data_IF_637983367887
#
_entry.id   IF_637983367887
#
_cell.length_a   1.000
_cell.length_b   1.000
_cell.length_c   1.000
_cell.angle_alpha   90.00
_cell.angle_beta   90.00
_cell.angle_gamma   90.00
#
_symmetry.space_group_name_H-M   'P 1'
#
loop_
_entity.id
_entity.type
_entity.pdbx_description
1 polymer ?
#
# COMPACT_ATOMS: atom_id res chain seq x y z
N UNK A 1 26.56 45.64 23.91
CA UNK A 1 25.23 45.40 24.81
C UNK A 1 24.64 44.09 24.27
N UNK A 2 24.50 43.05 24.96
CA UNK A 2 24.13 42.20 24.66
C UNK A 2 23.91 41.30 26.35
N UNK A 3 22.05 41.43 26.28
CA UNK A 3 21.35 41.62 27.76
C UNK A 3 19.82 41.26 27.09
N UNK A 4 19.25 39.95 27.32
CA UNK A 4 19.02 39.13 27.76
C UNK A 4 17.89 37.98 27.32
N UNK A 5 18.03 36.54 27.33
CA UNK A 5 17.28 35.66 26.92
C UNK A 5 17.39 34.39 27.88
N UNK A 6 17.83 34.24 28.57
CA UNK A 6 18.15 32.78 29.47
C UNK A 6 17.84 32.85 31.07
N UNK A 7 16.06 33.07 31.12
CA UNK A 7 15.96 32.66 32.49
C UNK A 7 14.39 32.52 32.72
N UNK A 8 13.49 31.66 31.50
CA UNK A 8 12.49 30.80 32.16
C UNK A 8 12.39 29.51 32.35
N UNK A 9 14.03 28.83 32.71
CA UNK A 9 13.68 27.41 33.06
C UNK A 9 14.34 27.46 34.50
N UNK A 10 14.84 28.35 35.26
CA UNK A 10 14.93 28.18 36.51
C UNK A 10 13.98 28.39 37.99
N UNK A 11 12.82 28.36 37.01
CA UNK A 11 11.67 28.71 38.30
C UNK A 11 11.15 27.52 38.67
N UNK A 12 11.51 27.08 39.96
CA UNK A 12 10.69 26.13 40.71
C UNK A 12 9.19 26.51 40.42
N UNK A 13 8.13 25.23 40.12
CA UNK A 13 7.09 24.99 39.90
C UNK A 13 6.59 25.30 41.34
N UNK A 14 6.13 25.84 41.98
CA UNK A 14 5.13 25.77 43.56
C UNK A 14 3.55 24.30 43.17
N UNK A 15 3.94 23.15 43.22
CA UNK A 15 2.61 22.54 43.40
C UNK A 15 2.43 23.01 44.51
N UNK A 16 0.78 23.24 44.77
CA UNK A 16 0.20 23.76 46.22
C UNK A 16 -0.70 22.69 46.35
N UNK A 17 -0.97 22.27 47.75
CA UNK A 17 -1.46 21.00 47.69
C UNK A 17 -3.29 21.20 47.12
N UNK A 18 -3.49 22.14 46.91
CA UNK A 18 -4.56 22.53 46.31
C UNK A 18 -4.99 21.79 44.88
N UNK A 19 -3.67 22.83 44.75
CA UNK A 19 -3.31 22.40 42.89
C UNK A 19 -3.31 20.77 42.63
N UNK A 20 -2.38 19.53 43.57
CA UNK A 20 -2.93 18.17 43.53
C UNK A 20 -4.31 17.69 43.95
N UNK A 21 -5.22 18.18 44.59
CA UNK A 21 -6.14 17.98 45.15
C UNK A 21 -7.71 18.29 43.89
N UNK A 22 -7.09 19.13 43.12
CA UNK A 22 -8.35 19.20 41.64
C UNK A 22 -8.48 18.04 41.04
N UNK A 23 -7.03 17.72 40.62
CA UNK A 23 -6.21 16.91 39.61
C UNK A 23 -6.53 16.01 40.33
N UNK A 24 -6.64 15.19 41.32
CA UNK A 24 -7.35 13.90 41.74
C UNK A 24 -8.80 13.83 42.04
N UNK A 25 -9.59 15.05 42.17
CA UNK A 25 -10.81 14.96 42.57
C UNK A 25 -11.62 15.24 41.27
N UNK A 26 -10.80 15.56 39.69
CA UNK A 26 -11.56 15.66 38.95
C UNK A 26 -10.32 14.92 37.88
N UNK A 27 -10.89 13.68 37.72
CA UNK A 27 -9.67 12.63 36.44
C UNK A 27 -10.23 13.26 35.47
N UNK A 28 -9.64 13.81 34.07
CA UNK A 28 -9.68 13.98 33.21
C UNK A 28 -10.10 12.75 32.31
N UNK A 29 -11.59 12.29 31.87
CA UNK A 29 -12.09 11.09 31.40
C UNK A 29 -10.38 10.75 30.54
N UNK A 30 -9.85 9.66 30.31
CA UNK A 30 -8.83 9.33 29.54
C UNK A 30 -9.78 9.23 28.11
N UNK A 31 -9.11 9.61 27.49
CA UNK A 31 -9.44 9.66 25.97
C UNK A 31 -8.82 8.11 25.79
N UNK A 32 -9.93 7.44 25.35
CA UNK A 32 -9.86 6.17 24.78
C UNK A 32 -9.03 6.45 23.64
N UNK A 33 -8.15 5.38 23.82
CA UNK A 33 -7.10 5.19 22.43
C UNK A 33 -7.72 5.38 21.23
N UNK A 34 -7.86 6.46 20.60
CA UNK A 34 -8.62 6.02 19.42
C UNK A 34 -8.06 5.05 18.38
N UNK A 35 -9.01 4.04 18.39
CA UNK A 35 -8.52 2.93 17.66
C UNK A 35 -7.35 3.42 16.63
N UNK A 36 -6.39 2.31 16.71
CA UNK A 36 -5.42 2.83 15.30
C UNK A 36 -6.15 2.80 14.13
N UNK A 37 -6.16 3.94 13.75
CA UNK A 37 -6.95 4.34 12.25
C UNK A 37 -7.10 2.60 11.51
N UNK A 38 -8.08 2.42 11.23
CA UNK A 38 -7.65 1.19 10.22
C UNK A 38 -7.39 1.28 9.10
N UNK A 39 -6.57 0.18 8.70
CA UNK A 39 -5.30 0.14 7.20
C UNK A 39 -6.78 0.67 6.34
N UNK A 40 -7.73 1.53 5.96
CA UNK A 40 -8.49 1.88 5.07
C UNK A 40 -8.16 2.18 4.15
N UNK A 41 -8.04 1.87 3.00
CA UNK A 41 -7.75 2.53 1.92
C UNK A 41 -8.36 4.02 1.33
N UNK A 42 -7.52 4.78 0.74
CA UNK A 42 -7.58 5.82 0.43
C UNK A 42 -8.79 5.86 -0.53
N UNK A 43 -8.67 4.46 -1.36
CA UNK A 43 -8.96 3.94 -2.25
C UNK A 43 -10.07 2.69 -1.82
N UNK A 44 -11.28 3.99 -1.55
CA UNK A 44 -12.49 2.86 -0.55
C UNK A 44 -13.27 2.77 -2.02
N UNK A 45 -13.43 2.16 -3.05
CA UNK A 45 -13.86 1.65 -4.06
C UNK A 45 -14.94 0.64 -3.29
N UNK A 46 -13.88 -0.43 -2.99
CA UNK A 46 -14.61 -1.49 -1.95
C UNK A 46 -15.87 -0.57 -1.10
N UNK A 47 -16.65 -0.52 -1.56
CA UNK A 47 -17.88 0.02 -0.17
C UNK A 47 -18.70 -1.68 -0.05
N UNK A 48 -18.28 -2.17 0.93
CA UNK A 48 -19.24 -3.82 1.51
C UNK A 48 -20.29 -4.18 1.11
N UNK A 49 -20.45 -4.58 -0.02
CA UNK A 49 -21.74 -5.16 -0.54
C UNK A 49 -22.06 -5.95 0.51
N UNK A 50 -23.26 -6.02 0.93
CA UNK A 50 -23.48 -7.11 2.25
C UNK A 50 -23.57 -8.60 1.47
N UNK A 51 -22.73 -9.24 2.02
CA UNK A 51 -22.37 -10.56 1.14
C UNK A 51 -23.42 -11.51 2.17
N UNK A 52 -24.73 -11.46 3.26
CA UNK A 52 -25.92 -12.22 3.52
C UNK A 52 -26.67 -12.29 2.42
N UNK A 53 -26.72 -11.26 1.56
CA UNK A 53 -27.90 -11.54 0.44
C UNK A 53 -27.59 -12.31 -0.91
N UNK A 54 -26.49 -12.56 -1.00
CA UNK A 54 -25.83 -12.61 -2.83
C UNK A 54 -25.81 -13.93 -2.66
N UNK A 55 -27.07 -14.96 -3.41
CA UNK A 55 -26.63 -16.66 -3.48
C UNK A 55 -25.44 -16.86 -4.20
N UNK A 56 -24.90 -17.72 -4.16
CA UNK A 56 -24.03 -18.56 -4.23
C UNK A 56 -24.21 -19.65 -5.31
N UNK A 57 -23.96 -18.99 -6.76
CA UNK A 57 -24.77 -19.61 -8.29
C UNK A 57 -23.46 -20.38 -8.66
N UNK A 58 -22.83 -21.15 -8.18
CA UNK A 58 -21.52 -21.92 -8.65
C UNK A 58 -22.18 -23.40 -7.87
N UNK A 59 -22.20 -24.01 -8.68
CA UNK A 59 -22.78 -25.42 -7.99
C UNK A 59 -21.84 -26.39 -7.52
N UNK A 60 -20.46 -26.14 -8.08
CA UNK A 60 -19.15 -27.17 -7.72
C UNK A 60 -18.14 -25.69 -7.36
N UNK A 61 -18.40 -25.20 -6.19
CA UNK A 61 -17.25 -23.86 -5.67
C UNK A 61 -16.03 -24.50 -5.29
N UNK A 62 -14.83 -24.35 -6.09
CA UNK A 62 -13.26 -24.76 -5.65
C UNK A 62 -13.26 -24.90 -3.93
N UNK A 63 -12.35 -26.11 -3.87
CA UNK A 63 -11.77 -25.51 -2.51
C UNK A 63 -11.67 -24.46 -1.81
N UNK A 64 -11.95 -24.20 -0.18
CA UNK A 64 -11.75 -22.97 -0.04
C UNK A 64 -10.28 -22.19 -0.15
N UNK A 65 -9.29 -23.14 -0.30
CA UNK A 65 -7.91 -22.31 -0.35
C UNK A 65 -7.31 -22.67 -2.08
N UNK A 66 -8.36 -22.47 -2.51
CA UNK A 66 -8.09 -22.23 -4.16
C UNK A 66 -9.00 -21.23 -4.73
N UNK A 67 -10.03 -20.53 -4.02
CA UNK A 67 -11.25 -20.10 -4.19
C UNK A 67 -10.03 -18.45 -4.52
N UNK A 68 -10.98 -18.27 -5.55
CA UNK A 68 -10.18 -17.05 -6.06
C UNK A 68 -10.13 -15.77 -4.77
N UNK A 69 -9.59 -14.73 -4.34
CA UNK A 69 -9.29 -13.79 -3.41
C UNK A 69 -9.17 -12.44 -4.80
N UNK A 70 -9.55 -11.61 -5.67
CA UNK A 70 -10.27 -10.60 -6.68
C UNK A 70 -9.10 -9.44 -5.72
N UNK A 71 -8.56 -8.97 -6.22
CA UNK A 71 -8.70 -7.22 -6.43
C UNK A 71 -8.86 -6.87 -7.46
N UNK A 72 -9.69 -5.95 -7.92
CA UNK A 72 -10.64 -5.22 -9.25
C UNK A 72 -9.45 -3.74 -9.24
N UNK A 73 -9.11 -3.47 -10.22
CA UNK A 73 -8.48 -2.10 -10.72
C UNK A 73 -9.36 -1.74 -12.09
N UNK A 74 -9.77 -0.62 -11.75
CA UNK A 74 -10.11 0.11 -13.13
C UNK A 74 -11.75 0.22 -13.48
N UNK A 75 -12.20 -0.48 -12.25
CA UNK A 75 -13.55 -0.43 -12.35
C UNK A 75 -14.72 0.31 -11.62
N UNK A 76 -13.57 1.86 -11.14
CA UNK A 76 -14.43 2.47 -10.23
C UNK A 76 -15.06 1.79 -8.53
N UNK A 77 -15.97 1.83 -8.50
CA UNK A 77 -16.45 1.17 -7.02
C UNK A 77 -16.63 -0.48 -8.01
N UNK A 78 -17.19 -1.11 -8.75
CA UNK A 78 -16.27 -2.15 -9.22
C UNK A 78 -18.19 -3.38 -8.41
N UNK A 79 -18.74 -2.59 -8.04
CA UNK A 79 -19.79 -3.08 -7.39
C UNK A 79 -20.34 -4.55 -8.11
N UNK A 80 -20.62 -4.67 -9.43
CA UNK A 80 -21.29 -5.46 -10.26
C UNK A 80 -20.14 -6.11 -10.28
N UNK A 81 -18.95 -6.38 -10.49
CA UNK A 81 -18.18 -7.05 -10.13
C UNK A 81 -17.64 -7.76 -9.69
N UNK A 82 -17.72 -7.02 -8.09
CA UNK A 82 -17.53 -7.48 -6.65
C UNK A 82 -18.89 -8.72 -6.71
N UNK A 83 -19.88 -8.61 -7.23
CA UNK A 83 -21.15 -9.27 -6.91
C UNK A 83 -20.69 -10.50 -7.80
N UNK A 84 -20.21 -10.49 -9.05
CA UNK A 84 -19.83 -12.21 -9.57
C UNK A 84 -18.84 -12.41 -9.18
N UNK A 85 -17.56 -12.03 -8.48
CA UNK A 85 -16.80 -12.65 -7.58
C UNK A 85 -17.69 -13.48 -6.37
N UNK A 86 -18.50 -13.09 -5.73
CA UNK A 86 -19.41 -13.85 -4.35
C UNK A 86 -20.36 -14.66 -5.08
N UNK A 87 -20.66 -14.43 -5.82
CA UNK A 87 -21.86 -15.29 -6.45
C UNK A 87 -20.88 -16.71 -7.40
N UNK A 88 -19.88 -16.34 -7.85
CA UNK A 88 -19.10 -17.42 -7.63
C UNK A 88 -18.66 -18.39 -6.90
N UNK A 89 -18.41 -17.60 -5.74
CA UNK A 89 -17.62 -18.52 -4.27
C UNK A 89 -16.71 -17.32 -4.39
N UNK A 90 -16.15 -16.71 -4.89
CA UNK A 90 -14.50 -16.36 -4.71
C UNK A 90 -14.91 -14.72 -3.74
N UNK A 91 -13.75 -14.62 -2.88
CA UNK A 91 -13.89 -12.85 -2.41
C UNK A 91 -13.41 -12.10 -2.73
N UNK A 92 -13.16 -10.96 -2.43
CA UNK A 92 -12.75 -9.87 -2.62
C UNK A 92 -11.68 -9.27 -1.47
N UNK A 93 -10.60 -9.34 -1.97
CA UNK A 93 -9.00 -9.15 -1.19
C UNK A 93 -9.36 -7.93 -0.42
N UNK A 94 -8.84 -7.65 0.72
CA UNK A 94 -8.96 -6.40 1.46
C UNK A 94 -7.24 -5.94 0.85
N UNK A 95 -6.90 -6.83 1.38
CA UNK A 95 -4.95 -5.93 1.38
C UNK A 95 -4.82 -6.42 0.30
N UNK A 96 -3.60 -6.22 -0.54
CA UNK A 96 -3.07 -6.31 -1.84
C UNK A 96 -2.12 -7.45 -1.80
N UNK A 97 -1.72 -8.38 -0.53
CA UNK A 97 -0.97 -9.52 -0.48
C UNK A 97 -2.18 -10.52 -0.31
N UNK A 98 -3.35 -10.29 0.24
CA UNK A 98 -3.94 -11.18 0.35
C UNK A 98 -5.12 -11.59 -1.33
N UNK A 99 -4.52 -10.80 -1.78
CA UNK A 99 -4.91 -10.96 -3.53
C UNK A 99 -4.34 -12.29 -4.16
N UNK A 100 -5.50 -13.12 -4.83
CA UNK A 100 -4.58 -14.14 -5.56
C UNK A 100 -4.65 -13.58 -7.07
N UNK A 101 -5.92 -13.35 -7.11
CA UNK A 101 -6.32 -12.79 -8.80
C UNK A 101 -6.05 -11.34 -8.87
N UNK A 102 -5.28 -10.77 -9.53
CA UNK A 102 -5.82 -9.02 -10.25
C UNK A 102 -6.90 -8.93 -11.35
N UNK A 103 -7.94 -8.52 -11.17
CA UNK A 103 -8.39 -8.40 -12.60
C UNK A 103 -8.16 -6.88 -12.75
N UNK A 104 -8.10 -6.18 -13.93
CA UNK A 104 -7.86 -5.54 -14.64
C UNK A 104 -8.88 -4.82 -15.91
N UNK A 105 -9.69 -3.80 -15.81
CA UNK A 105 -10.35 -3.22 -16.92
C UNK A 105 -9.50 -3.32 -18.41
N UNK A 106 -8.47 -2.53 -17.69
CA UNK A 106 -7.34 -1.68 -19.14
C UNK A 106 -5.71 -2.49 -18.38
N UNK A 107 -5.38 -2.47 -19.89
CA UNK A 107 -3.80 -2.93 -19.65
C UNK A 107 -3.15 -2.38 -19.20
N UNK A 108 -3.13 -0.96 -17.95
CA UNK A 108 -2.30 0.38 -17.92
C UNK A 108 -1.72 0.14 -16.56
N UNK A 109 -0.80 0.96 -16.43
CA UNK A 109 -0.45 0.75 -15.01
C UNK A 109 -0.99 1.81 -13.97
N UNK A 110 -1.23 0.97 -13.05
CA UNK A 110 -2.05 1.80 -11.86
C UNK A 110 -1.54 1.48 -10.58
N UNK A 111 -1.93 1.83 -9.20
CA UNK A 111 -1.83 1.68 -7.74
C UNK A 111 -1.76 -0.15 -7.53
N UNK A 112 -2.77 -0.28 -7.71
CA UNK A 112 -3.19 -1.85 -7.75
C UNK A 112 -1.96 -2.85 -8.12
N UNK A 113 -2.45 -2.36 -9.41
CA UNK A 113 -1.45 -3.18 -10.55
C UNK A 113 -0.23 -2.67 -9.48
N UNK A 114 0.86 -1.95 -9.87
CA UNK A 114 2.17 -2.28 -8.72
C UNK A 114 2.54 -2.66 -7.54
N UNK A 115 1.23 -2.68 -6.66
CA UNK A 115 1.33 -3.48 -5.59
C UNK A 115 0.88 -5.26 -5.49
N UNK A 116 0.12 -5.10 -6.47
CA UNK A 116 -0.53 -6.76 -6.50
C UNK A 116 0.58 -7.73 -7.21
N UNK A 117 1.68 -7.22 -8.79
CA UNK A 117 2.51 -8.00 -9.04
C UNK A 117 3.65 -8.22 -9.09
N UNK A 118 3.74 -8.44 -7.56
CA UNK A 118 4.80 -8.62 -6.70
C UNK A 118 4.41 -10.25 -5.84
N UNK A 119 2.88 -10.23 -5.40
CA UNK A 119 2.47 -11.35 -4.82
C UNK A 119 1.12 -11.85 -5.66
N UNK A 120 0.69 -11.64 -6.66
CA UNK A 120 -0.82 -12.38 -7.01
C UNK A 120 -0.10 -13.80 -7.98
N UNK A 121 -1.39 -14.42 -8.17
CA UNK A 121 -0.58 -15.75 -9.18
C UNK A 121 -0.94 -15.23 -10.12
N UNK A 122 -1.90 -14.41 -10.56
CA UNK A 122 -2.55 -14.20 -11.71
C UNK A 122 -3.31 -12.97 -12.11
N UNK A 123 -3.06 -12.53 -13.24
CA UNK A 123 -3.29 -11.18 -13.82
C UNK A 123 -3.86 -11.20 -14.96
N UNK A 124 -5.47 -11.24 -14.99
CA UNK A 124 -5.95 -11.15 -15.95
C UNK A 124 -7.14 -9.95 -15.99
N UNK A 125 -7.92 -10.03 -17.32
CA UNK A 125 -8.10 -8.90 -18.07
C UNK A 125 -9.89 -9.25 -17.58
N UNK A 126 -10.84 -8.43 -17.60
CA UNK A 126 -12.13 -8.01 -17.08
C UNK A 126 -13.36 -9.29 -17.60
N UNK A 127 -12.62 -9.63 -19.03
CA UNK A 127 -13.36 -10.70 -19.86
C UNK A 127 -13.69 -12.02 -18.90
N UNK A 128 -12.60 -12.59 -18.20
CA UNK A 128 -12.42 -13.53 -16.97
C UNK A 128 -13.56 -13.70 -16.22
N UNK A 129 -13.67 -12.09 -15.85
CA UNK A 129 -14.80 -12.66 -14.90
C UNK A 129 -16.65 -11.89 -15.29
N UNK A 130 -16.57 -11.98 -16.20
CA UNK A 130 -17.58 -11.92 -17.48
C UNK A 130 -17.99 -13.58 -17.97
N UNK A 131 -17.33 -13.85 -18.25
CA UNK A 131 -17.29 -15.54 -18.97
C UNK A 131 -17.64 -16.52 -17.21
N UNK A 132 -16.62 -16.03 -16.59
CA UNK A 132 -17.01 -16.83 -15.47
C UNK A 132 -18.09 -16.93 -15.09
N UNK A 133 -18.95 -15.47 -14.93
CA UNK A 133 -20.24 -15.24 -14.05
C UNK A 133 -21.40 -15.87 -14.89
N UNK A 134 -21.17 -15.94 -16.31
CA UNK A 134 -21.90 -16.59 -17.47
C UNK A 134 -22.05 -18.11 -17.44
N UNK A 135 -20.84 -18.72 -17.09
CA UNK A 135 -20.56 -20.04 -16.94
C UNK A 135 -21.23 -20.28 -15.46
N UNK A 136 -21.49 -19.86 -14.27
CA UNK A 136 -21.69 -19.85 -13.07
C UNK A 136 -20.30 -20.94 -12.08
N UNK A 137 -18.81 -20.63 -13.07
CA UNK A 137 -18.06 -21.07 -12.49
C UNK A 137 -16.15 -20.50 -12.91
N UNK A 138 -15.56 -20.37 -12.21
CA UNK A 138 -14.47 -19.62 -12.15
C UNK A 138 -13.94 -20.64 -13.67
N UNK A 139 -13.46 -19.59 -14.71
CA UNK A 139 -12.77 -20.37 -15.91
C UNK A 139 -11.24 -20.42 -15.72
N UNK A 140 -10.38 -21.12 -16.37
CA UNK A 140 -9.15 -21.04 -16.49
C UNK A 140 -8.20 -19.51 -16.83
N UNK A 141 -7.48 -19.64 -15.99
CA UNK A 141 -6.83 -17.95 -16.03
C UNK A 141 -6.48 -17.75 -17.62
N UNK A 142 -5.45 -19.02 -18.35
CA UNK A 142 -4.80 -18.78 -19.25
C UNK A 142 -5.31 -17.79 -20.14
N UNK A 143 -6.08 -18.17 -20.87
CA UNK A 143 -6.74 -17.48 -21.93
C UNK A 143 -6.55 -15.82 -21.92
N UNK A 144 -7.14 -15.59 -20.64
CA UNK A 144 -7.67 -14.15 -20.12
C UNK A 144 -6.73 -13.12 -19.75
N UNK A 145 -5.35 -13.93 -19.13
CA UNK A 145 -4.03 -13.38 -19.33
C UNK A 145 -3.77 -12.09 -19.66
N UNK A 146 -3.37 -11.51 -18.63
CA UNK A 146 -2.75 -9.63 -19.76
C UNK A 146 -1.34 -9.84 -19.45
N UNK A 147 -0.64 -9.98 -20.96
CA UNK A 147 0.83 -10.08 -21.00
C UNK A 147 1.59 -9.27 -21.23
N UNK A 148 1.20 -8.28 -21.20
CA UNK A 148 1.76 -6.76 -21.54
C UNK A 148 0.90 -5.70 -20.73
N UNK A 149 1.61 -5.13 -19.96
CA UNK A 149 1.26 -3.52 -19.27
C UNK A 149 1.12 -2.20 -19.78
N UNK A 150 0.80 -1.51 -20.28
CA UNK A 150 1.61 -0.03 -20.74
C UNK A 150 1.90 0.81 -19.53
N UNK A 151 3.07 0.72 -19.39
CA UNK A 151 3.87 1.65 -17.86
C UNK A 151 4.01 3.25 -17.93
N UNK A 152 4.32 3.39 -19.34
CA UNK A 152 4.72 5.01 -19.72
C UNK A 152 4.31 4.72 -21.53
N UNK A 153 4.32 5.81 -22.31
CA UNK A 153 4.26 5.86 -24.11
C UNK A 153 5.24 5.31 -24.58
N UNK A 154 6.17 5.06 -24.06
CA UNK A 154 7.62 4.02 -24.33
C UNK A 154 7.98 2.63 -23.44
N UNK A 155 7.26 2.29 -22.76
CA UNK A 155 7.45 1.37 -21.82
C UNK A 155 6.34 0.40 -21.52
N UNK A 156 7.04 -0.58 -21.79
CA UNK A 156 6.18 -1.93 -21.78
C UNK A 156 6.63 -2.50 -20.68
N UNK A 157 5.90 -3.23 -19.85
CA UNK A 157 5.43 -4.03 -18.81
C UNK A 157 5.59 -5.49 -19.64
N UNK A 158 6.37 -6.78 -19.44
CA UNK A 158 5.84 -7.81 -19.81
C UNK A 158 5.68 -8.84 -18.68
N UNK A 159 4.13 -8.84 -18.61
CA UNK A 159 3.46 -9.08 -17.18
C UNK A 159 3.99 -10.74 -16.84
N UNK A 160 3.77 -11.60 -17.85
CA UNK A 160 4.64 -12.72 -17.87
C UNK A 160 6.04 -13.48 -17.38
N UNK A 161 6.91 -12.31 -17.59
CA UNK A 161 8.23 -12.01 -17.31
C UNK A 161 8.42 -12.35 -15.54
N UNK A 162 7.45 -11.42 -15.39
CA UNK A 162 7.30 -10.94 -13.58
C UNK A 162 7.28 -12.09 -13.15
N UNK A 163 5.58 -12.91 -13.57
CA UNK A 163 5.02 -13.62 -13.01
C UNK A 163 5.45 -14.69 -12.85
N UNK A 164 6.64 -15.40 -13.69
CA UNK A 164 7.54 -16.59 -13.58
C UNK A 164 8.57 -16.75 -12.82
N UNK A 165 8.87 -15.15 -12.56
CA UNK A 165 9.81 -15.31 -11.19
C UNK A 165 9.49 -15.25 -9.73
N UNK A 166 9.89 -16.21 -9.09
CA UNK A 166 9.03 -16.51 -7.82
C UNK A 166 9.38 -15.70 -6.70
N UNK A 167 10.46 -15.01 -6.87
CA UNK A 167 11.19 -14.21 -5.96
C UNK A 167 10.73 -13.07 -6.04
N UNK A 168 10.10 -12.71 -7.17
CA UNK A 168 9.54 -11.21 -7.58
C UNK A 168 8.67 -10.11 -6.43
N UNK A 169 8.16 -10.76 -5.19
CA UNK A 169 8.26 -10.68 -3.99
C UNK A 169 9.30 -9.69 -3.07
N UNK A 170 10.86 -10.08 -3.60
CA UNK A 170 11.79 -10.22 -2.89
C UNK A 170 12.55 -8.52 -3.24
N UNK A 171 11.84 -8.28 -4.48
CA UNK A 171 12.59 -7.41 -5.64
C UNK A 171 13.24 -6.12 -4.77
N UNK A 172 12.70 -5.72 -3.51
CA UNK A 172 13.23 -4.71 -2.69
C UNK A 172 14.11 -5.28 -1.20
N UNK A 173 14.02 -6.80 -1.09
CA UNK A 173 14.39 -7.01 -0.06
C UNK A 173 15.75 -6.72 0.82
N UNK A 174 16.32 -6.16 1.82
CA UNK A 174 16.74 -5.48 2.53
C UNK A 174 17.02 -4.33 2.38
N UNK A 175 16.30 -3.87 1.25
CA UNK A 175 16.10 -2.41 0.85
C UNK A 175 15.41 -1.24 1.89
N UNK A 176 15.63 -0.36 2.45
CA UNK A 176 15.01 0.88 3.51
C UNK A 176 15.08 1.94 2.71
N UNK A 177 13.78 2.22 2.36
CA UNK A 177 13.12 4.07 1.86
C UNK A 177 12.63 4.78 2.96
N UNK A 178 12.89 5.77 2.65
CA UNK A 178 12.66 6.99 2.99
C UNK A 178 11.85 8.04 1.84
N UNK A 179 10.43 8.11 1.83
CA UNK A 179 9.85 8.79 1.13
C UNK A 179 9.57 10.04 1.21
N UNK A 180 10.36 11.27 0.76
CA UNK A 180 9.66 13.04 1.36
C UNK A 180 8.30 12.77 1.08
N UNK A 181 8.17 13.95 1.93
CA UNK A 181 6.68 14.54 2.23
C UNK A 181 5.83 15.31 1.01
N UNK A 182 7.04 16.26 0.01
CA UNK A 182 6.68 16.21 -0.94
C UNK A 182 5.90 15.33 -2.15
N UNK A 183 6.01 14.10 -2.12
CA UNK A 183 5.42 13.09 -3.28
C UNK A 183 3.95 12.82 -2.62
N UNK A 184 3.26 13.76 -3.75
CA UNK A 184 2.11 13.63 -3.90
C UNK A 184 1.10 13.01 -4.73
N UNK A 185 2.23 12.10 -6.33
CA UNK A 185 1.51 11.54 -6.99
C UNK A 185 1.95 10.20 -7.27
N UNK A 186 2.12 8.78 -7.00
CA UNK A 186 0.57 9.05 -6.00
C UNK A 186 1.25 9.35 -4.99
N UNK A 187 0.33 9.37 -4.05
CA UNK A 187 0.70 9.27 -2.45
C UNK A 187 1.59 8.78 -1.58
N UNK A 188 2.46 9.37 -0.83
CA UNK A 188 2.90 8.66 -0.06
C UNK A 188 2.81 7.13 0.80
N UNK A 189 1.46 7.00 0.98
CA UNK A 189 1.15 5.71 1.54
C UNK A 189 0.54 5.25 0.48
N UNK A 190 0.55 5.46 -0.75
CA UNK A 190 0.59 4.41 -1.59
C UNK A 190 1.70 4.23 -2.05
N UNK A 191 2.93 4.96 -2.02
CA UNK A 191 4.55 4.38 -2.57
C UNK A 191 4.76 3.20 -1.62
N UNK A 192 4.86 3.72 -0.14
CA UNK A 192 4.48 2.86 0.84
C UNK A 192 4.28 1.40 0.85
N UNK A 193 2.91 0.98 0.00
CA UNK A 193 2.63 -0.44 0.11
C UNK A 193 2.60 -1.01 -1.01
N UNK A 194 3.60 0.44 -2.38
CA UNK A 194 4.03 -0.64 -3.28
C UNK A 194 5.34 -1.43 -2.67
N UNK A 195 6.01 -0.56 -2.40
CA UNK A 195 7.52 -0.95 -1.88
C UNK A 195 7.38 -1.62 -1.04
N UNK A 196 6.65 -1.91 0.04
CA UNK A 196 6.54 -3.10 0.83
C UNK A 196 5.60 -4.11 0.68
N UNK A 197 4.93 -4.19 0.03
CA UNK A 197 4.62 -5.42 -1.45
C UNK A 197 5.65 -6.31 -1.95
N UNK A 198 6.63 -5.46 -2.48
CA UNK A 198 7.97 -6.19 -2.89
C UNK A 198 9.04 -6.12 -2.32
N UNK A 199 8.67 -6.17 -0.89
CA UNK A 199 9.53 -6.87 0.34
C UNK A 199 10.58 -5.63 0.49
N UNK A 200 10.77 -4.55 0.32
CA UNK A 200 11.05 -3.37 1.31
C UNK A 200 10.56 -3.41 2.58
N UNK A 201 11.34 -1.88 3.31
CA UNK A 201 10.38 -1.29 4.12
C UNK A 201 10.58 0.05 3.94
N UNK A 202 10.09 0.73 4.74
CA UNK A 202 9.65 2.06 4.29
C UNK A 202 9.79 2.95 5.89
N UNK A 203 10.90 3.67 6.32
CA UNK A 203 10.71 4.68 7.36
C UNK A 203 10.63 5.98 7.53
N UNK A 204 9.85 6.55 8.34
CA UNK A 204 9.05 7.84 8.57
C UNK A 204 9.97 8.64 8.57
N UNK A 205 11.08 8.31 9.29
CA UNK A 205 12.35 9.72 9.40
C UNK A 205 13.59 9.63 8.33
N UNK A 206 13.79 10.29 7.68
CA UNK A 206 15.18 10.47 7.09
C UNK A 206 16.11 10.12 8.15
N UNK A 207 17.19 9.38 7.68
CA UNK A 207 18.70 9.20 8.84
C UNK A 207 19.59 9.87 7.84
N UNK A 208 20.14 10.28 8.88
CA UNK A 208 21.21 11.29 8.53
C UNK A 208 22.59 11.10 7.34
N UNK A 209 23.10 11.75 6.54
CA UNK A 209 23.83 11.52 5.75
C UNK A 209 25.21 10.11 6.42
N UNK A 210 25.85 10.51 7.38
CA UNK A 210 26.82 9.69 8.32
C UNK A 210 26.32 8.71 8.09
N UNK A 211 24.91 8.50 9.10
CA UNK A 211 24.18 6.71 9.16
C UNK A 211 23.55 6.12 8.17
N UNK A 212 23.89 6.61 6.48
CA UNK A 212 23.66 6.69 5.49
C UNK A 212 25.31 5.55 4.91
N UNK A 213 25.82 6.64 5.43
CA UNK A 213 27.21 5.94 4.80
C UNK A 213 27.73 4.65 5.76
N UNK A 214 27.32 4.84 6.43
CA UNK A 214 27.59 3.62 7.40
C UNK A 214 27.22 2.19 7.06
N UNK A 215 25.83 2.25 6.11
CA UNK A 215 25.44 1.08 5.78
C UNK A 215 26.09 0.75 4.03
N UNK A 216 25.72 -0.66 3.89
CA UNK A 216 26.44 -1.07 2.47
C UNK A 216 25.47 -0.15 1.54
N UNK A 217 26.33 -0.21 0.39
CA UNK A 217 25.76 0.80 -0.84
C UNK A 217 24.78 0.13 -0.93
N UNK A 218 23.44 0.65 -1.80
CA UNK A 218 22.41 0.54 -2.68
C UNK A 218 21.33 -0.02 -1.61
N UNK A 219 21.60 -0.09 -0.17
CA UNK A 219 20.81 -0.13 1.12
C UNK A 219 19.94 0.94 0.98
N UNK A 220 20.36 1.97 1.54
CA UNK A 220 19.42 2.90 1.53
C UNK A 220 18.79 3.97 0.46
N UNK A 221 17.64 4.04 0.05
CA UNK A 221 17.07 4.93 -1.01
C UNK A 221 16.09 5.44 -0.78
N UNK A 222 15.94 6.84 -1.53
CA UNK A 222 15.49 7.83 -0.98
C UNK A 222 14.42 8.43 -2.42
N UNK A 223 13.15 8.85 -2.15
CA UNK A 223 12.51 8.40 -3.29
C UNK A 223 11.97 10.10 -3.00
N UNK A 224 12.07 11.29 -4.18
CA UNK A 224 11.76 12.51 -3.61
C UNK A 224 11.31 12.95 -4.87
N UNK A 225 10.49 14.20 -4.50
CA UNK A 225 9.84 14.81 -5.71
C UNK A 225 10.68 16.41 -6.05
N UNK A 226 10.79 16.66 -6.95
CA UNK A 226 11.28 18.08 -7.44
C UNK A 226 11.34 19.05 -6.42
N UNK A 227 10.40 19.19 -6.28
CA UNK A 227 9.86 20.01 -4.60
C UNK A 227 10.70 20.38 -3.29
N UNK A 228 10.99 18.72 -3.14
CA UNK A 228 12.18 18.24 -2.08
C UNK A 228 13.12 18.46 -2.16
N UNK A 229 13.79 18.77 -3.28
CA UNK A 229 15.55 18.44 -3.71
C UNK A 229 15.99 19.13 -2.72
N UNK A 230 15.69 20.06 -2.01
CA UNK A 230 16.19 20.92 -1.08
C UNK A 230 16.73 20.35 0.53
N UNK A 231 15.73 18.87 0.55
CA UNK A 231 16.07 18.44 1.85
C UNK A 231 17.12 17.06 1.46
N UNK A 232 17.09 16.85 0.28
CA UNK A 232 17.93 16.21 -0.26
C UNK A 232 19.26 16.10 -0.82
N UNK A 233 19.62 17.70 -0.80
CA UNK A 233 20.70 18.09 -1.30
C UNK A 233 22.00 17.63 -0.97
N UNK A 234 22.01 17.00 0.18
CA UNK A 234 23.34 16.51 0.66
C UNK A 234 23.64 15.55 -0.18
N UNK A 235 22.72 14.86 0.28
CA UNK A 235 23.15 12.97 -0.84
C UNK A 235 23.18 13.20 -2.23
N UNK A 236 23.02 14.22 -2.77
CA UNK A 236 22.85 14.20 -4.40
C UNK A 236 24.36 15.01 -4.20
N UNK A 237 25.27 15.86 -3.36
CA UNK A 237 26.37 16.40 -3.67
C UNK A 237 27.05 15.50 -3.13
N UNK A 238 27.09 14.64 -2.02
CA UNK A 238 27.89 13.36 -2.03
C UNK A 238 28.09 12.39 -2.84
N UNK A 239 27.11 11.87 -3.60
CA UNK A 239 27.15 11.10 -5.06
C UNK A 239 27.78 11.33 -6.10
N UNK A 240 27.81 12.62 -6.40
CA UNK A 240 28.42 13.48 -7.33
C UNK A 240 29.85 13.95 -7.20
N UNK A 241 30.46 13.31 -5.52
CA UNK A 241 32.02 13.61 -5.33
C UNK A 241 32.71 12.76 -5.43
N UNK A 242 32.18 11.88 -6.25
CA UNK A 242 33.24 10.69 -6.35
C UNK A 242 33.83 10.24 -7.51
#
# INVERSE_FOLDING_TARGET
MLTCFIGAWKIPINVTQESYDRVRNNPVPVKRKRPRPNANFPDQENNDLSTADIIITNINPPPIEYRPCVMLSGFGLGKEEQRMVLQLGGTIAKNYSDATHLVMKESVRTTKFLCCVSTVKHIVNGEWLKDSSTQHMFLGEAIYTIEEVSVDQKVICKVHKILSNPNRHELFKGKIFYVTPGVTHPSVFVVRQIIESAGGTVEKQRRSLRAIQELEPNTYIVVASNNDLHLVADLIRSSYGK
#
